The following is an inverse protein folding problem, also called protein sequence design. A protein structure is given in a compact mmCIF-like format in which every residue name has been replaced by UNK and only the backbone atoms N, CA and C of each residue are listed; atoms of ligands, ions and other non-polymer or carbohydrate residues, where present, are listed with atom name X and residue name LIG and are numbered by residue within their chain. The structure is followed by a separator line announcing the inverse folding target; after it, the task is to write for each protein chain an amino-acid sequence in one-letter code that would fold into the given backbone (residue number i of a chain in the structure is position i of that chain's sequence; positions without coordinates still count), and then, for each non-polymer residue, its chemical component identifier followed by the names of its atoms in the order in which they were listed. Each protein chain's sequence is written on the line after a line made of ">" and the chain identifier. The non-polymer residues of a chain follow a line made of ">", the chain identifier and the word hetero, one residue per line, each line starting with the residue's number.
data_IF_628731812899
#
_entry.id   IF_628731812899
#
_cell.length_a   1.000
_cell.length_b   1.000
_cell.length_c   1.000
_cell.angle_alpha   90.00
_cell.angle_beta   90.00
_cell.angle_gamma   90.00
#
_symmetry.space_group_name_H-M   'P 1'
#
loop_
_entity.id
_entity.type
_entity.pdbx_description
1 polymer ?
#
# COMPACT_ATOMS: atom_id res chain seq x y z
N UNK A 1 -14.54 9.81 0.80
CA UNK A 1 -13.36 9.70 1.60
C UNK A 1 -12.69 8.13 1.76
N UNK A 2 -11.80 8.15 1.36
CA UNK A 2 -10.94 7.35 1.07
C UNK A 2 -10.31 6.28 2.41
N UNK A 3 -10.58 5.17 2.17
CA UNK A 3 -10.04 3.83 2.91
C UNK A 3 -9.00 4.24 4.13
N UNK A 4 -8.63 4.41 5.33
CA UNK A 4 -7.88 4.35 5.84
C UNK A 4 -6.28 4.18 5.72
N UNK A 5 -6.61 2.66 5.11
CA UNK A 5 -5.70 1.99 5.11
C UNK A 5 -5.13 2.56 3.67
N UNK A 6 -5.48 2.53 2.69
CA UNK A 6 -5.00 3.87 1.72
C UNK A 6 -4.43 4.72 1.72
N UNK A 7 -4.65 5.45 2.80
CA UNK A 7 -4.34 6.90 3.13
C UNK A 7 -2.88 6.67 4.20
N UNK A 8 -2.86 5.73 4.81
CA UNK A 8 -1.57 4.94 5.87
C UNK A 8 -0.37 5.15 4.88
N UNK A 9 0.59 5.37 5.51
CA UNK A 9 2.15 5.47 5.15
C UNK A 9 2.71 4.11 4.92
N UNK A 10 3.35 3.95 3.45
CA UNK A 10 3.67 2.62 3.13
C UNK A 10 4.92 2.21 4.14
N UNK A 11 5.23 0.63 4.57
CA UNK A 11 6.31 0.39 5.79
C UNK A 11 6.94 0.56 4.57
N UNK A 12 8.85 0.83 5.36
CA UNK A 12 10.18 0.69 4.83
C UNK A 12 11.04 -0.20 5.86
N UNK A 13 11.17 -0.93 5.31
CA UNK A 13 12.60 -1.79 5.89
C UNK A 13 13.64 -1.12 5.80
N UNK A 14 14.32 -0.67 7.00
CA UNK A 14 15.47 0.06 7.51
C UNK A 14 16.26 -0.89 8.08
N UNK A 15 17.72 -0.66 7.42
CA UNK A 15 18.74 -1.27 8.44
C UNK A 15 19.24 -0.61 9.50
N UNK A 16 19.67 -1.25 10.66
CA UNK A 16 20.52 -0.74 11.64
C UNK A 16 21.96 0.02 11.44
N UNK A 17 22.13 1.03 12.05
CA UNK A 17 23.43 2.12 11.70
C UNK A 17 24.85 0.71 11.36
N UNK A 18 24.61 -0.12 12.17
CA UNK A 18 25.85 -1.02 11.80
C UNK A 18 25.58 -2.37 11.44
N UNK A 19 24.76 -2.50 10.48
CA UNK A 19 23.66 -3.83 9.65
C UNK A 19 24.85 -4.81 9.37
N UNK A 20 24.71 -6.03 9.91
CA UNK A 20 25.30 -6.92 8.87
C UNK A 20 24.40 -7.26 7.74
N UNK A 21 25.32 -8.40 6.67
CA UNK A 21 24.70 -9.02 5.52
C UNK A 21 23.33 -9.61 5.73
N UNK A 22 23.37 -10.63 7.08
CA UNK A 22 22.06 -10.75 7.21
C UNK A 22 20.95 -10.29 7.86
N UNK A 23 21.21 -8.85 8.06
CA UNK A 23 20.33 -7.58 8.36
C UNK A 23 20.07 -7.33 7.50
N UNK A 24 20.50 -7.13 6.13
CA UNK A 24 20.05 -7.01 5.02
C UNK A 24 19.58 -7.74 4.40
N UNK A 25 19.25 -9.37 4.31
CA UNK A 25 19.02 -10.02 3.71
C UNK A 25 17.55 -10.33 4.54
N UNK A 26 17.76 -10.03 5.52
CA UNK A 26 15.99 -9.85 6.04
C UNK A 26 15.61 -8.77 5.78
N UNK A 27 15.97 -7.96 5.71
CA UNK A 27 15.50 -6.67 4.80
C UNK A 27 14.33 -6.58 4.03
N UNK A 28 15.52 -7.05 3.06
CA UNK A 28 15.33 -7.26 1.66
C UNK A 28 13.84 -8.27 1.69
N UNK A 29 13.90 -9.37 2.49
CA UNK A 29 12.71 -10.26 2.42
C UNK A 29 11.39 -9.20 2.89
N UNK A 30 11.11 -8.58 3.79
CA UNK A 30 10.79 -8.20 4.72
C UNK A 30 10.47 -7.17 3.60
N UNK A 31 10.90 -6.21 2.34
CA UNK A 31 10.87 -5.29 2.01
C UNK A 31 9.68 -5.90 0.76
N UNK A 32 9.65 -6.53 0.21
CA UNK A 32 8.82 -7.42 -0.97
C UNK A 32 7.65 -7.59 -0.29
N UNK A 33 7.53 -8.05 0.78
CA UNK A 33 6.09 -8.16 1.92
C UNK A 33 5.31 -6.46 1.40
N UNK A 34 6.53 -5.94 2.25
CA UNK A 34 5.95 -3.93 2.89
C UNK A 34 5.56 -3.33 1.01
N UNK A 35 6.37 -3.88 -0.41
CA UNK A 35 5.70 -3.23 -1.45
C UNK A 35 4.05 -4.21 -1.60
N UNK A 36 4.17 -4.87 -1.83
CA UNK A 36 3.10 -5.95 -2.48
C UNK A 36 1.37 -5.36 -1.03
N UNK A 37 2.07 -5.39 0.02
CA UNK A 37 0.59 -4.34 1.05
C UNK A 37 0.55 -2.98 0.38
N UNK A 38 1.55 -2.06 0.37
CA UNK A 38 1.33 -1.09 0.29
C UNK A 38 0.73 -0.94 -1.40
N UNK A 39 1.07 -1.42 -2.13
CA UNK A 39 0.32 -1.62 -3.72
C UNK A 39 -1.09 -2.13 -3.74
N UNK A 40 -1.50 -3.07 -2.53
CA UNK A 40 -2.61 -3.61 -2.29
C UNK A 40 -3.32 -2.28 -1.52
N UNK A 41 -3.13 -1.89 -0.78
CA UNK A 41 -3.74 -0.41 0.74
C UNK A 41 -3.84 0.78 -0.84
N UNK A 42 -3.23 0.61 -1.79
CA UNK A 42 -3.45 2.38 -2.87
C UNK A 42 -4.44 1.69 -3.90
N UNK A 43 -4.62 0.55 -4.34
CA UNK A 43 -5.55 -0.19 -4.92
C UNK A 43 -6.90 0.50 -4.51
N UNK A 44 -7.06 -0.15 -3.06
CA UNK A 44 -8.11 0.31 -2.35
C UNK A 44 -8.80 1.97 -2.78
N UNK A 45 -7.86 2.90 -2.68
CA UNK A 45 -8.25 4.12 -3.30
C UNK A 45 -8.62 4.53 -5.04
N UNK A 46 -8.25 3.90 -5.71
CA UNK A 46 -8.87 3.99 -6.89
C UNK A 46 -9.91 2.66 -7.12
N UNK A 47 -10.36 1.94 -6.20
CA UNK A 47 -11.41 0.63 -6.87
C UNK A 47 -12.59 1.68 -5.77
N UNK A 48 -12.35 2.06 -4.83
CA UNK A 48 -13.15 3.15 -4.27
C UNK A 48 -13.30 4.29 -4.73
N UNK A 49 -12.67 5.11 -5.65
CA UNK A 49 -13.01 6.10 -6.86
C UNK A 49 -13.98 5.19 -7.77
N UNK A 50 -13.44 4.44 -8.34
CA UNK A 50 -14.31 3.55 -9.54
C UNK A 50 -15.56 3.05 -9.40
N UNK A 51 -15.72 2.62 -8.22
CA UNK A 51 -17.05 2.36 -7.84
C UNK A 51 -18.08 3.90 -7.11
N UNK A 52 -17.35 4.95 -6.64
CA UNK A 52 -18.14 6.29 -6.48
C UNK A 52 -18.49 6.86 -7.58
N UNK A 53 -17.91 6.51 -8.95
CA UNK A 53 -18.18 7.14 -10.45
C UNK A 53 -19.00 6.52 -10.52
N UNK A 54 -19.04 4.68 -10.80
CA UNK A 54 -20.14 4.13 -11.58
C UNK A 54 -22.15 4.12 -10.80
N UNK A 55 -21.50 4.10 -9.43
CA UNK A 55 -22.60 5.15 -8.77
C UNK A 55 -23.44 6.20 -9.56
N UNK A 56 -22.71 7.07 -9.44
CA UNK A 56 -23.13 8.23 -9.94
C UNK A 56 -23.42 7.93 -11.51
N UNK A 57 -22.67 7.66 -12.28
CA UNK A 57 -23.33 6.90 -13.19
C UNK A 57 -24.71 6.54 -13.48
N UNK A 58 -24.73 5.81 -12.63
CA UNK A 58 -26.11 5.17 -12.71
C UNK A 58 -27.47 5.62 -11.74
N UNK A 59 -27.14 6.75 -11.13
CA UNK A 59 -28.23 7.37 -10.76
C UNK A 59 -28.60 9.19 -11.72
N UNK A 60 -27.42 9.33 -12.99
CA UNK A 60 -27.34 9.96 -13.69
C UNK A 60 -28.43 9.93 -14.92
N UNK A 61 -28.57 8.53 -15.09
CA UNK A 61 -29.51 7.62 -16.21
C UNK A 61 -31.21 7.96 -15.54
#
# INVERSE_FOLDING_TARGET
>A
MLPPEAEARCGLARLPPQATAADLEAAYVRRGAQITACDAARQLAVDTLRDERALIDVWME
#
